data_IF_910796603917
#
_entry.id   IF_910796603917
#
_cell.length_a   1.000
_cell.length_b   1.000
_cell.length_c   1.000
_cell.angle_alpha   90.00
_cell.angle_beta   90.00
_cell.angle_gamma   90.00
#
_symmetry.space_group_name_H-M   'P 1'
#
loop_
_entity.id
_entity.type
_entity.pdbx_description
1 polymer ?
#
# COMPACT_ATOMS: atom_id res chain seq x y z
N UNK A 1 13.54 -0.30 -28.99
CA UNK A 1 13.57 1.39 -29.12
C UNK A 1 12.56 1.77 -29.81
N UNK A 2 11.50 0.42 -29.88
CA UNK A 2 10.27 1.00 -30.94
C UNK A 2 8.74 0.74 -30.31
N UNK A 3 8.46 -0.05 -29.78
CA UNK A 3 6.89 -0.17 -29.64
C UNK A 3 6.49 0.56 -28.63
N UNK A 4 6.78 1.48 -27.60
CA UNK A 4 6.08 2.07 -26.49
C UNK A 4 6.21 3.48 -27.39
N UNK A 5 6.64 3.98 -28.42
CA UNK A 5 6.90 5.29 -28.92
C UNK A 5 5.52 5.53 -30.33
N UNK A 6 5.61 4.28 -30.60
CA UNK A 6 4.92 4.07 -32.21
C UNK A 6 2.99 4.21 -31.43
N UNK A 7 2.58 3.68 -30.53
CA UNK A 7 1.49 3.31 -30.21
C UNK A 7 0.69 4.77 -29.07
N UNK A 8 1.85 5.51 -29.06
CA UNK A 8 1.67 7.06 -28.52
C UNK A 8 0.85 7.69 -29.57
N UNK A 9 1.74 8.08 -30.77
CA UNK A 9 1.53 8.49 -31.79
C UNK A 9 0.56 8.05 -32.63
N UNK A 10 0.23 7.28 -32.48
CA UNK A 10 -1.47 6.68 -33.53
C UNK A 10 -2.88 7.56 -33.00
N UNK A 11 -2.55 7.62 -31.70
CA UNK A 11 -4.20 8.04 -31.04
C UNK A 11 -3.75 9.74 -31.79
N UNK A 12 -3.10 10.46 -31.68
CA UNK A 12 -2.83 11.76 -31.75
C UNK A 12 -3.23 12.24 -33.52
N UNK A 13 -3.14 11.35 -34.18
CA UNK A 13 -3.58 11.28 -35.56
C UNK A 13 -4.50 11.25 -36.30
N UNK A 14 -5.42 10.50 -35.23
CA UNK A 14 -6.38 9.93 -35.95
C UNK A 14 -7.84 11.27 -35.58
N UNK A 15 -7.45 12.66 -34.85
CA UNK A 15 -8.93 13.58 -35.07
C UNK A 15 -9.86 13.09 -34.08
N UNK A 16 -9.61 11.57 -33.54
CA UNK A 16 -10.81 11.77 -32.70
C UNK A 16 -10.82 12.37 -31.32
N UNK A 17 -11.80 13.16 -30.52
CA UNK A 17 -12.09 13.27 -29.60
C UNK A 17 -11.93 12.16 -28.86
N UNK A 18 -10.88 12.25 -27.80
CA UNK A 18 -10.80 10.93 -26.83
C UNK A 18 -11.08 11.61 -25.38
N UNK A 19 -12.46 10.50 -25.25
CA UNK A 19 -12.57 11.15 -23.23
C UNK A 19 -11.31 11.13 -22.61
N UNK A 20 -10.25 10.20 -22.56
CA UNK A 20 -8.97 10.00 -21.67
C UNK A 20 -8.13 9.17 -22.39
N UNK A 21 -6.95 9.78 -22.28
CA UNK A 21 -5.63 9.34 -22.98
C UNK A 21 -4.47 8.77 -21.94
N UNK A 22 -4.46 7.56 -21.48
CA UNK A 22 -3.58 7.58 -20.45
C UNK A 22 -2.18 6.56 -20.62
N UNK A 23 -1.18 7.35 -20.54
CA UNK A 23 0.44 6.61 -21.04
C UNK A 23 1.20 5.98 -19.81
N UNK A 24 1.33 4.12 -19.64
CA UNK A 24 2.38 3.93 -18.74
C UNK A 24 3.54 4.66 -18.77
N UNK A 25 4.57 4.74 -17.66
CA UNK A 25 5.82 5.31 -17.60
C UNK A 25 6.49 4.73 -16.37
N UNK A 26 7.65 5.09 -15.61
CA UNK A 26 8.23 4.30 -14.80
C UNK A 26 8.59 5.62 -13.79
N UNK A 27 8.61 5.76 -12.18
CA UNK A 27 9.40 6.25 -11.28
C UNK A 27 10.84 5.95 -11.67
N UNK A 28 11.83 5.20 -12.96
CA UNK A 28 12.73 5.31 -13.04
C UNK A 28 13.38 6.76 -13.81
N UNK A 29 12.08 7.61 -14.68
CA UNK A 29 12.02 8.57 -14.81
C UNK A 29 12.12 10.22 -14.18
N UNK A 30 11.78 9.97 -12.81
CA UNK A 30 11.77 10.60 -12.09
C UNK A 30 12.88 11.01 -11.11
N UNK A 31 13.64 9.63 -11.06
CA UNK A 31 14.75 9.41 -9.81
C UNK A 31 16.01 8.72 -10.27
N UNK A 32 15.86 8.42 -11.49
CA UNK A 32 16.44 7.44 -12.54
C UNK A 32 16.89 6.20 -11.72
N UNK A 33 17.78 5.19 -12.74
CA UNK A 33 18.11 3.90 -12.06
C UNK A 33 19.43 3.89 -13.13
N UNK A 34 20.65 3.95 -12.19
CA UNK A 34 21.63 3.29 -12.38
C UNK A 34 22.04 2.06 -13.48
N UNK A 35 21.98 2.21 -14.53
CA UNK A 35 22.64 1.66 -15.69
C UNK A 35 20.74 1.06 -16.32
N UNK A 36 20.32 2.19 -16.21
CA UNK A 36 18.56 2.07 -17.08
C UNK A 36 18.43 3.69 -18.17
N UNK A 37 19.38 3.90 -18.04
CA UNK A 37 19.09 5.58 -18.39
C UNK A 37 18.38 5.75 -19.67
N UNK A 38 18.36 4.63 -20.77
CA UNK A 38 18.12 4.41 -21.95
C UNK A 38 15.82 4.75 -21.63
N UNK A 39 16.27 3.29 -20.66
CA UNK A 39 14.68 3.22 -20.09
C UNK A 39 14.30 4.76 -19.36
N UNK A 40 14.91 5.35 -18.61
CA UNK A 40 14.65 6.10 -17.66
C UNK A 40 14.28 7.71 -19.01
N UNK A 41 15.21 7.72 -19.60
CA UNK A 41 15.07 8.94 -21.27
C UNK A 41 13.72 8.30 -21.55
N UNK A 42 13.22 7.32 -21.86
CA UNK A 42 12.20 6.88 -23.31
C UNK A 42 10.98 7.41 -22.32
N UNK A 43 10.67 6.85 -21.00
CA UNK A 43 9.75 7.33 -19.96
C UNK A 43 9.80 8.68 -19.53
N UNK A 44 10.60 9.53 -19.39
CA UNK A 44 11.01 10.92 -19.23
C UNK A 44 10.04 11.53 -20.41
N UNK A 45 10.64 10.91 -21.92
CA UNK A 45 10.10 11.50 -22.61
C UNK A 45 8.42 11.32 -23.24
N UNK A 46 7.66 10.28 -22.09
CA UNK A 46 6.25 10.15 -22.02
C UNK A 46 6.00 11.00 -20.99
N UNK A 47 6.55 10.95 -20.38
CA UNK A 47 6.16 12.63 -19.37
C UNK A 47 6.08 14.00 -19.73
N UNK A 48 6.83 14.21 -20.69
CA UNK A 48 7.19 15.06 -21.38
C UNK A 48 6.18 15.73 -22.50
N UNK A 49 5.42 14.50 -23.09
CA UNK A 49 4.49 14.24 -24.42
C UNK A 49 3.22 14.45 -23.79
N UNK A 50 2.96 14.07 -22.66
CA UNK A 50 1.45 14.08 -21.57
C UNK A 50 1.71 15.42 -21.70
N UNK A 51 2.51 16.49 -21.28
CA UNK A 51 2.18 17.80 -20.55
C UNK A 51 1.85 18.66 -21.70
N UNK A 52 3.06 18.25 -23.06
CA UNK A 52 2.45 18.91 -23.92
C UNK A 52 1.27 18.60 -24.83
N UNK A 53 0.83 17.49 -24.82
CA UNK A 53 -0.37 17.00 -25.08
C UNK A 53 -1.39 18.07 -24.22
N UNK A 54 -1.47 18.05 -23.33
CA UNK A 54 -2.27 18.78 -22.11
C UNK A 54 -2.19 20.55 -22.55
N UNK A 55 -0.97 20.86 -22.92
CA UNK A 55 -0.65 22.37 -22.87
C UNK A 55 -2.09 22.41 -24.66
N UNK A 56 -1.67 21.45 -25.45
CA UNK A 56 -2.76 21.30 -26.51
C UNK A 56 -4.03 21.46 -26.22
N UNK A 57 -4.61 21.48 -25.01
CA UNK A 57 -6.15 20.98 -24.71
C UNK A 57 -6.75 19.74 -24.49
N UNK A 58 -5.89 18.91 -24.82
CA UNK A 58 -6.29 17.74 -25.09
C UNK A 58 -6.06 16.83 -23.78
N UNK A 59 -6.77 15.65 -23.80
CA UNK A 59 -6.94 14.86 -22.52
C UNK A 59 -5.67 14.23 -22.49
N UNK A 60 -4.93 14.02 -21.22
CA UNK A 60 -3.87 13.12 -21.59
C UNK A 60 -3.09 13.39 -19.81
N UNK A 61 -2.82 11.96 -19.30
CA UNK A 61 -2.54 11.54 -17.97
C UNK A 61 -1.43 10.62 -18.01
N UNK A 62 -0.39 10.70 -17.06
CA UNK A 62 0.70 9.46 -17.20
C UNK A 62 0.79 8.69 -15.85
N UNK A 63 0.96 7.48 -15.64
CA UNK A 63 1.19 6.57 -14.52
C UNK A 63 2.78 6.23 -14.42
N UNK A 64 3.43 7.19 -13.68
CA UNK A 64 4.80 6.30 -13.12
C UNK A 64 4.67 5.19 -12.20
N UNK A 65 4.96 4.09 -12.73
CA UNK A 65 4.61 2.88 -12.09
C UNK A 65 6.04 2.22 -11.49
N UNK A 66 5.85 2.29 -9.71
CA UNK A 66 7.11 1.82 -9.66
C UNK A 66 7.51 -0.01 -9.67
N UNK A 67 8.31 -0.70 -8.80
CA UNK A 67 8.20 -1.79 -9.22
C UNK A 67 6.87 -2.85 -8.95
N UNK A 68 6.62 -3.42 -10.28
CA UNK A 68 5.06 -4.46 -10.03
C UNK A 68 6.12 -6.12 -9.96
N UNK A 69 5.25 -6.26 -8.95
CA UNK A 69 5.28 -7.74 -8.42
C UNK A 69 4.85 -8.53 -9.19
N UNK A 70 3.81 -8.84 -9.93
CA UNK A 70 2.68 -9.51 -10.64
C UNK A 70 3.93 -9.71 -12.33
N UNK A 71 4.15 -9.07 -12.86
CA UNK A 71 4.50 -8.97 -13.68
C UNK A 71 5.51 -7.63 -14.38
N UNK A 72 6.55 -8.09 -15.29
CA UNK A 72 7.84 -6.96 -15.84
C UNK A 72 9.14 -7.94 -15.36
N UNK A 73 9.58 -7.15 -15.11
CA UNK A 73 11.57 -7.28 -15.21
C UNK A 73 11.75 -8.27 -13.90
N UNK A 74 10.77 -8.06 -12.71
CA UNK A 74 11.09 -8.60 -11.63
C UNK A 74 10.86 -9.99 -11.59
N UNK A 75 9.92 -10.58 -12.43
CA UNK A 75 9.26 -11.93 -12.08
C UNK A 75 10.43 -12.70 -12.80
N UNK A 76 11.44 -12.15 -13.56
CA UNK A 76 12.50 -13.15 -14.66
C UNK A 76 13.64 -12.76 -13.27
N UNK A 77 13.84 -12.41 -12.34
CA UNK A 77 15.08 -12.04 -11.94
C UNK A 77 14.55 -12.21 -10.39
N UNK A 78 14.47 -13.07 -10.03
CA UNK A 78 14.27 -13.52 -7.74
C UNK A 78 15.23 -12.58 -7.22
N UNK A 79 16.58 -12.22 -7.69
CA UNK A 79 17.32 -11.71 -7.21
C UNK A 79 17.16 -10.69 -6.57
N UNK A 80 16.90 -9.77 -7.78
CA UNK A 80 17.10 -8.10 -8.30
C UNK A 80 15.09 -8.34 -7.29
N UNK A 81 13.85 -8.74 -7.18
CA UNK A 81 13.18 -9.09 -6.22
C UNK A 81 13.52 -8.88 -4.82
N UNK A 82 14.60 -9.73 -4.35
CA UNK A 82 14.44 -9.91 -3.01
C UNK A 82 15.37 -8.51 -2.72
N UNK A 83 16.35 -8.06 -3.61
CA UNK A 83 17.02 -7.22 -3.55
C UNK A 83 16.43 -5.61 -3.32
N UNK A 84 14.98 -5.37 -3.63
CA UNK A 84 14.54 -4.48 -4.19
C UNK A 84 13.41 -4.37 -2.66
N UNK A 85 13.15 -5.61 -2.31
CA UNK A 85 12.72 -5.67 -1.37
C UNK A 85 13.73 -5.10 0.19
N UNK A 86 14.76 -6.37 -0.11
CA UNK A 86 15.45 -5.49 1.21
C UNK A 86 16.07 -4.19 1.43
N UNK A 87 16.12 -3.40 0.37
CA UNK A 87 16.35 -1.94 0.11
C UNK A 87 15.36 -1.12 0.46
N UNK A 88 13.79 -1.73 0.91
CA UNK A 88 12.97 -1.42 1.17
C UNK A 88 11.75 -0.60 0.34
N UNK A 89 11.75 -1.30 -0.71
CA UNK A 89 11.33 -0.84 -1.77
C UNK A 89 10.04 -1.41 -2.11
N UNK A 90 8.79 -0.52 -2.57
CA UNK A 90 7.69 -1.16 -2.49
C UNK A 90 7.07 -1.83 -3.42
N UNK A 91 6.80 -3.11 -3.10
CA UNK A 91 6.73 -3.35 -4.83
C UNK A 91 5.06 -3.75 -5.11
N UNK A 92 4.42 -3.26 -6.10
CA UNK A 92 2.92 -3.12 -6.24
C UNK A 92 2.57 -4.54 -6.64
N UNK A 93 1.18 -4.25 -6.22
CA UNK A 93 0.21 -5.42 -6.71
C UNK A 93 -0.74 -5.13 -7.79
N UNK A 94 -1.63 -5.80 -7.95
CA UNK A 94 -2.17 -5.40 -9.31
C UNK A 94 -3.37 -4.54 -8.91
N UNK A 95 -3.63 -4.36 -7.92
CA UNK A 95 -4.85 -3.14 -6.88
C UNK A 95 -4.46 -2.28 -7.08
N UNK A 96 -2.74 -2.21 -6.87
CA UNK A 96 -2.50 -0.78 -6.98
C UNK A 96 -2.39 -0.23 -8.20
N UNK A 97 -2.36 -1.16 -9.23
CA UNK A 97 -2.33 -0.55 -10.56
C UNK A 97 -3.77 -0.08 -11.42
N UNK A 98 -4.81 -0.63 -10.99
CA UNK A 98 -5.71 -0.55 -11.16
C UNK A 98 -6.35 0.29 -10.37
N UNK A 99 -5.94 0.87 -9.64
CA UNK A 99 -5.94 2.07 -8.51
C UNK A 99 -5.59 3.50 -9.12
N UNK A 100 -4.29 3.22 -9.95
CA UNK A 100 -4.02 4.24 -10.26
C UNK A 100 -3.94 4.73 -11.45
N UNK A 101 -4.65 3.55 -12.51
CA UNK A 101 -5.09 3.93 -13.39
C UNK A 101 -6.32 4.71 -13.58
N UNK A 102 -7.44 4.01 -12.70
CA UNK A 102 -9.15 4.81 -12.42
C UNK A 102 -8.39 6.00 -12.27
N UNK A 103 -7.60 6.48 -10.98
CA UNK A 103 -6.94 8.00 -11.22
C UNK A 103 -6.55 8.82 -12.31
N UNK A 104 -6.22 7.90 -12.97
CA UNK A 104 -5.16 8.82 -14.68
C UNK A 104 -6.51 8.77 -15.07
N UNK A 105 -7.38 7.84 -15.65
CA UNK A 105 -9.05 8.68 -16.48
C UNK A 105 -9.44 9.53 -15.85
N UNK A 106 -9.59 9.75 -14.62
CA UNK A 106 -10.35 10.41 -13.79
C UNK A 106 -9.43 11.99 -14.00
N UNK A 107 -8.30 11.92 -13.82
CA UNK A 107 -7.55 13.13 -13.85
C UNK A 107 -6.99 13.40 -15.49
N UNK A 108 -7.40 13.13 -16.42
CA UNK A 108 -7.19 12.86 -17.52
C UNK A 108 -7.52 14.22 -18.60
N UNK A 109 -8.49 14.60 -17.81
CA UNK A 109 -10.06 15.53 -18.61
C UNK A 109 -9.09 17.17 -19.12
N UNK A 110 -9.35 17.33 -20.00
CA UNK A 110 -9.00 18.34 -21.15
C UNK A 110 -9.26 19.58 -19.69
N UNK A 111 -8.27 20.62 -19.58
CA UNK A 111 -8.25 21.86 -19.05
C UNK A 111 -8.22 23.10 -20.28
N UNK A 112 -8.92 23.69 -20.63
CA UNK A 112 -8.49 24.98 -21.40
C UNK A 112 -7.44 25.36 -21.16
N UNK A 113 -7.00 26.05 -22.29
CA UNK A 113 -5.86 26.94 -22.03
C UNK A 113 -5.18 27.91 -21.24
N UNK A 114 -4.75 28.40 -20.61
CA UNK A 114 -4.28 29.50 -19.36
C UNK A 114 -5.37 29.17 -17.90
N UNK A 115 -6.18 28.03 -17.87
CA UNK A 115 -6.48 27.41 -16.56
C UNK A 115 -5.42 27.06 -16.36
N UNK A 116 -5.19 26.93 -14.77
CA UNK A 116 -4.29 26.24 -14.01
C UNK A 116 -4.46 24.48 -14.15
N UNK A 117 -3.91 23.80 -14.98
CA UNK A 117 -3.97 22.01 -14.85
C UNK A 117 -3.41 21.71 -13.39
N UNK A 118 -4.68 20.38 -13.28
CA UNK A 118 -4.74 19.26 -12.78
C UNK A 118 -3.06 18.90 -12.87
N UNK A 119 -2.56 18.25 -11.82
CA UNK A 119 -1.01 17.29 -12.04
C UNK A 119 -1.56 16.18 -13.18
N UNK A 120 -0.43 16.04 -14.17
CA UNK A 120 -1.13 15.56 -15.53
C UNK A 120 -0.23 14.05 -15.28
N UNK A 121 0.25 13.72 -13.65
CA UNK A 121 1.01 12.56 -13.68
C UNK A 121 0.56 12.30 -11.99
N UNK A 122 0.37 11.03 -12.40
CA UNK A 122 0.14 10.03 -11.33
C UNK A 122 1.28 8.77 -10.50
N UNK A 123 2.00 8.99 -9.58
CA UNK A 123 3.48 8.11 -9.54
C UNK A 123 2.65 7.06 -8.16
N UNK A 124 3.05 5.99 -8.37
CA UNK A 124 2.61 4.47 -7.63
C UNK A 124 3.86 3.95 -7.10
N UNK A 125 4.01 3.75 -5.53
CA UNK A 125 5.15 2.57 -5.82
C UNK A 125 6.16 3.17 -5.28
N UNK A 126 6.65 5.33 -5.03
CA UNK A 126 7.33 5.63 -4.21
C UNK A 126 7.03 6.12 -2.70
N UNK A 127 7.07 4.78 -1.78
CA UNK A 127 7.05 4.66 -0.87
C UNK A 127 8.42 3.75 -0.25
N UNK A 128 8.58 3.81 1.15
CA UNK A 128 9.44 2.64 1.32
C UNK A 128 8.68 1.82 2.53
N UNK A 129 9.31 0.49 2.63
CA UNK A 129 8.37 -0.34 3.61
C UNK A 129 9.20 -0.72 4.86
N UNK A 130 10.66 0.00 4.72
CA UNK A 130 11.62 0.19 6.15
C UNK A 130 11.96 1.60 6.83
N UNK A 131 11.74 1.76 7.94
CA UNK A 131 11.85 3.01 8.38
C UNK A 131 13.16 3.40 8.06
N UNK A 132 13.46 5.13 7.88
CA UNK A 132 14.73 5.88 7.61
C UNK A 132 15.87 5.25 8.89
N UNK A 133 15.54 4.91 9.80
CA UNK A 133 16.75 4.65 10.71
C UNK A 133 17.19 3.09 10.36
N UNK A 134 16.83 2.37 9.38
CA UNK A 134 17.30 1.39 8.86
C UNK A 134 18.42 1.29 7.89
N UNK A 135 19.43 1.22 8.42
CA UNK A 135 20.79 1.55 7.33
C UNK A 135 20.38 0.79 6.34
N UNK A 136 19.79 0.05 5.70
CA UNK A 136 19.82 -0.80 4.41
C UNK A 136 18.88 -0.30 3.53
N UNK A 137 17.49 0.79 4.73
CA UNK A 137 16.54 1.01 3.42
C UNK A 137 17.31 2.56 2.56
N UNK A 138 17.41 1.56 1.34
CA UNK A 138 17.91 2.79 0.26
C UNK A 138 17.11 2.92 -0.96
N UNK A 139 15.61 3.45 -0.50
CA UNK A 139 14.78 3.86 -1.61
C UNK A 139 15.29 4.76 -2.77
N UNK A 140 15.07 4.43 -4.17
CA UNK A 140 16.05 4.87 -5.48
C UNK A 140 15.58 6.42 -4.77
N UNK A 141 15.18 7.24 -4.11
CA UNK A 141 15.05 8.61 -4.22
C UNK A 141 15.22 9.23 -2.75
N UNK A 142 15.78 8.59 -1.99
CA UNK A 142 16.56 8.92 -1.18
C UNK A 142 17.37 10.55 -0.99
N UNK A 143 18.24 9.79 -1.90
CA UNK A 143 19.28 10.96 -2.25
C UNK A 143 19.04 12.72 -3.04
N UNK A 144 17.97 12.87 -3.67
CA UNK A 144 17.73 13.49 -3.99
C UNK A 144 16.93 14.21 -3.12
N UNK A 145 16.82 15.21 -3.00
CA UNK A 145 16.69 16.50 -1.79
C UNK A 145 14.99 17.13 -2.69
N UNK A 146 14.33 16.75 -4.00
CA UNK A 146 12.85 17.07 -4.35
C UNK A 146 12.17 15.97 -3.47
N UNK A 147 12.42 14.71 -3.09
CA UNK A 147 11.72 13.97 -2.44
C UNK A 147 12.21 13.54 -0.79
N UNK A 148 12.74 14.44 -0.03
CA UNK A 148 13.58 14.63 1.87
C UNK A 148 11.57 14.86 2.19
N UNK A 149 10.81 15.66 1.26
CA UNK A 149 9.43 15.98 2.54
C UNK A 149 8.66 14.83 2.40
N UNK A 150 8.97 13.83 1.30
CA UNK A 150 7.89 12.61 1.16
C UNK A 150 8.13 11.51 2.28
N UNK A 151 9.49 12.05 2.78
CA UNK A 151 10.52 10.84 3.99
C UNK A 151 9.69 11.33 5.02
N UNK A 152 9.31 12.23 5.74
CA UNK A 152 8.95 12.69 7.05
C UNK A 152 7.47 12.53 6.81
N UNK A 153 6.76 12.09 5.87
CA UNK A 153 5.19 11.95 5.91
C UNK A 153 5.02 10.56 6.29
N UNK A 154 5.93 9.71 5.35
CA UNK A 154 5.22 7.78 5.99
C UNK A 154 6.18 7.87 7.24
N UNK A 155 7.14 8.76 7.97
CA UNK A 155 7.69 8.33 9.38
C UNK A 155 6.67 8.56 10.26
N UNK A 156 6.27 9.66 10.17
CA UNK A 156 5.13 9.61 11.28
C UNK A 156 3.68 8.92 11.20
N UNK A 157 3.48 8.06 10.05
CA UNK A 157 2.54 7.09 9.98
C UNK A 157 2.83 5.58 10.48
N UNK A 158 4.41 5.67 9.84
CA UNK A 158 5.36 4.10 10.75
C UNK A 158 5.42 4.02 11.74
N UNK A 159 5.99 4.98 12.31
CA UNK A 159 6.70 5.25 13.95
C UNK A 159 4.75 4.82 14.80
N UNK A 160 4.06 5.65 14.28
CA UNK A 160 2.81 5.11 14.99
C UNK A 160 2.36 4.15 15.04
N UNK A 161 2.30 3.35 14.18
CA UNK A 161 1.41 2.07 13.62
C UNK A 161 3.16 0.76 14.08
N UNK A 162 4.31 1.23 14.18
CA UNK A 162 5.03 0.19 14.65
C UNK A 162 5.59 0.10 16.41
N UNK A 163 4.93 1.36 17.20
CA UNK A 163 5.20 1.67 18.36
C UNK A 163 3.36 0.79 18.62
N UNK A 164 2.77 0.78 18.31
CA UNK A 164 1.49 0.13 18.68
C UNK A 164 1.68 -1.27 18.56
N UNK A 165 1.89 -1.52 17.67
CA UNK A 165 2.41 -2.98 17.06
C UNK A 165 3.13 -3.61 18.25
N UNK A 166 4.12 -3.16 18.37
CA UNK A 166 5.15 -3.23 19.50
C UNK A 166 4.88 -3.61 21.03
N UNK A 167 4.50 -2.73 21.35
CA UNK A 167 3.20 -2.33 22.32
C UNK A 167 2.18 -3.50 22.30
N UNK A 168 1.61 -4.31 21.81
CA UNK A 168 0.69 -5.27 21.70
C UNK A 168 1.60 -6.41 21.86
N UNK A 169 2.66 -6.48 21.17
CA UNK A 169 3.41 -7.75 21.07
C UNK A 169 3.55 -7.84 22.54
N UNK A 170 4.17 -7.05 23.21
CA UNK A 170 4.65 -7.23 24.56
C UNK A 170 3.59 -7.42 25.69
N UNK A 171 2.40 -6.46 25.24
CA UNK A 171 1.14 -7.09 26.26
C UNK A 171 0.50 -8.42 25.89
N UNK A 172 0.73 -8.97 24.65
CA UNK A 172 0.57 -10.50 24.52
C UNK A 172 1.63 -11.07 25.42
N UNK A 173 2.83 -10.76 25.30
CA UNK A 173 3.90 -12.00 25.58
C UNK A 173 3.61 -11.87 27.33
N UNK A 174 3.49 -10.68 27.59
CA UNK A 174 2.53 -10.99 29.36
C UNK A 174 1.54 -11.56 29.47
N UNK A 175 0.33 -11.26 29.03
CA UNK A 175 -0.97 -11.59 28.96
C UNK A 175 -0.76 -13.46 28.62
N UNK A 176 0.37 -14.20 28.46
CA UNK A 176 0.51 -15.52 27.47
C UNK A 176 1.02 -15.79 29.33
N UNK A 177 1.93 -15.37 30.29
CA UNK A 177 1.95 -15.65 31.65
C UNK A 177 1.17 -15.13 33.14
N UNK A 178 -0.02 -14.10 32.45
CA UNK A 178 -1.17 -14.07 33.38
C UNK A 178 -2.44 -13.83 32.64
N UNK A 179 -2.84 -14.82 32.60
CA UNK A 179 -3.92 -15.00 31.64
C UNK A 179 -4.80 -14.24 31.97
N UNK A 180 -5.56 -13.43 32.60
CA UNK A 180 -6.65 -12.66 33.17
C UNK A 180 -6.33 -11.24 32.78
N UNK A 181 -4.96 -10.86 31.77
CA UNK A 181 -5.29 -9.84 30.94
C UNK A 181 -5.94 -10.03 29.93
N UNK A 182 -5.60 -10.96 29.33
CA UNK A 182 -7.28 -11.31 27.87
C UNK A 182 -8.49 -10.36 28.56
N UNK A 183 -9.04 -11.00 29.79
CA UNK A 183 -10.15 -10.18 29.86
C UNK A 183 -10.47 -8.66 30.00
N UNK A 184 -9.11 -7.80 30.02
CA UNK A 184 -9.08 -6.27 30.57
C UNK A 184 -9.53 -5.86 28.94
N UNK A 185 -10.02 -4.73 29.22
CA UNK A 185 -10.33 -3.50 28.20
C UNK A 185 -9.39 -3.36 27.29
N UNK A 186 -8.23 -3.31 27.80
CA UNK A 186 -6.58 -2.90 27.10
C UNK A 186 -6.34 -3.93 25.86
N UNK A 187 -6.72 -5.39 26.20
CA UNK A 187 -6.69 -6.50 25.45
C UNK A 187 -7.63 -6.35 24.10
N UNK A 188 -9.00 -5.72 24.31
CA UNK A 188 -9.54 -5.39 23.55
C UNK A 188 -9.63 -4.54 22.34
N UNK A 189 -8.57 -3.64 22.71
CA UNK A 189 -8.37 -2.39 21.95
C UNK A 189 -7.23 -2.62 21.40
N UNK A 190 -6.38 -3.60 21.52
CA UNK A 190 -5.22 -4.11 21.40
C UNK A 190 -5.53 -5.16 19.47
N UNK A 191 -6.17 -6.17 20.25
CA UNK A 191 -6.82 -6.89 19.34
C UNK A 191 -7.22 -6.16 17.66
N UNK A 192 -8.61 -4.92 18.70
CA UNK A 192 -8.91 -4.11 17.16
C UNK A 192 -8.12 -3.24 16.76
N UNK A 193 -7.51 -2.91 17.27
CA UNK A 193 -6.15 -2.13 16.52
C UNK A 193 -5.36 -2.89 15.55
N UNK A 194 -4.76 -3.91 15.66
CA UNK A 194 -4.73 -5.18 14.95
C UNK A 194 -5.34 -5.47 13.62
N UNK A 195 -6.61 -5.68 14.11
CA UNK A 195 -7.61 -5.84 13.04
C UNK A 195 -7.76 -4.57 12.05
N UNK A 196 -7.87 -3.44 13.27
CA UNK A 196 -7.80 -1.84 11.85
C UNK A 196 -6.79 -1.73 11.33
N UNK A 197 -5.65 -2.51 11.44
CA UNK A 197 -4.55 -2.03 10.70
C UNK A 197 -4.23 -2.84 9.30
N UNK A 198 -4.84 -4.05 9.61
CA UNK A 198 -5.07 -4.83 8.35
C UNK A 198 -6.14 -4.16 7.52
N UNK A 199 -7.40 -3.43 7.81
CA UNK A 199 -8.70 -2.83 7.24
C UNK A 199 -8.00 -1.82 6.67
N UNK A 200 -6.94 -1.10 7.12
CA UNK A 200 -6.41 0.42 6.36
C UNK A 200 -6.15 0.31 4.94
N UNK A 201 -6.26 -1.02 4.41
CA UNK A 201 -6.34 -0.78 2.89
C UNK A 201 -7.55 -0.91 2.26
N UNK A 202 -8.87 -0.50 3.02
CA UNK A 202 -9.84 -0.31 2.21
C UNK A 202 -10.62 1.13 3.78
N UNK A 203 -10.63 1.87 3.13
CA UNK A 203 -11.39 3.55 3.85
C UNK A 203 -11.75 2.91 5.13
N UNK A 204 -11.06 2.85 6.02
CA UNK A 204 -11.40 2.53 7.19
C UNK A 204 -10.68 3.70 8.32
N UNK A 205 -9.72 4.14 8.13
CA UNK A 205 -8.67 4.84 8.67
C UNK A 205 -9.43 5.96 9.85
N UNK A 206 -10.67 6.42 9.13
CA UNK A 206 -11.25 7.51 9.99
C UNK A 206 -12.19 7.22 11.08
N UNK A 207 -12.29 5.46 11.03
CA UNK A 207 -13.92 5.44 12.16
C UNK A 207 -12.93 4.72 13.51
N UNK A 208 -13.79 5.20 14.47
CA UNK A 208 -13.48 4.41 15.83
C UNK A 208 -13.31 3.25 15.86
N UNK A 209 -12.35 2.80 17.29
CA UNK A 209 -13.14 1.19 17.51
C UNK A 209 -14.66 1.05 17.69
N UNK A 210 -15.24 1.27 18.32
CA UNK A 210 -16.12 0.96 18.57
C UNK A 210 -16.97 0.92 17.44
N UNK A 211 -17.08 1.75 16.08
CA UNK A 211 -17.44 1.57 15.16
C UNK A 211 -16.98 0.57 14.07
N UNK A 212 -15.67 0.12 14.78
CA UNK A 212 -15.45 -0.66 13.66
C UNK A 212 -15.79 -2.21 14.73
N UNK A 213 -16.29 -2.45 15.62
CA UNK A 213 -16.60 -3.20 16.49
C UNK A 213 -18.33 -3.59 15.91
N UNK A 214 -18.98 -2.83 15.53
CA UNK A 214 -19.94 -2.99 15.40
C UNK A 214 -19.89 -3.24 13.67
N UNK A 215 -19.34 -3.48 13.33
CA UNK A 215 -18.94 -3.56 11.73
C UNK A 215 -19.17 -5.11 11.31
N UNK A 216 -20.17 -5.32 10.15
CA UNK A 216 -20.72 -6.64 10.10
C UNK A 216 -18.70 -7.29 9.33
N UNK A 217 -18.41 -8.57 9.60
CA UNK A 217 -17.56 -9.27 8.95
C UNK A 217 -18.27 -10.14 8.00
N UNK A 218 -17.03 -9.81 6.87
CA UNK A 218 -17.47 -10.61 6.10
C UNK A 218 -16.50 -12.29 5.84
N UNK A 219 -16.58 -12.85 4.96
CA UNK A 219 -15.69 -14.26 5.13
C UNK A 219 -14.09 -13.52 4.57
N UNK A 220 -14.13 -12.60 4.16
CA UNK A 220 -12.54 -12.46 3.60
C UNK A 220 -11.91 -11.39 4.45
N UNK A 221 -12.84 -10.70 5.01
CA UNK A 221 -12.16 -10.00 6.00
C UNK A 221 -11.62 -10.60 7.71
N UNK A 222 -12.68 -11.66 7.79
CA UNK A 222 -12.91 -12.78 8.67
C UNK A 222 -11.50 -13.47 8.56
N UNK A 223 -10.84 -14.15 7.06
CA UNK A 223 -9.66 -14.18 7.12
C UNK A 223 -8.37 -13.69 7.15
N UNK A 224 -8.16 -12.42 6.71
CA UNK A 224 -7.45 -11.65 7.00
C UNK A 224 -7.29 -10.78 7.86
N UNK A 225 -8.02 -10.98 8.92
CA UNK A 225 -7.94 -10.39 10.41
C UNK A 225 -7.62 -11.75 11.34
N UNK A 226 -7.81 -13.07 11.13
CA UNK A 226 -7.67 -14.11 11.39
C UNK A 226 -5.76 -14.63 11.77
N UNK A 227 -5.22 -13.87 9.88
CA UNK A 227 -3.81 -14.20 9.26
C UNK A 227 -3.34 -13.48 9.78
N UNK A 228 -3.65 -11.72 10.11
CA UNK A 228 -2.92 -10.87 10.73
C UNK A 228 -2.66 -11.51 12.24
N UNK A 229 -3.71 -11.55 13.35
CA UNK A 229 -3.90 -12.08 14.38
C UNK A 229 -2.26 -13.14 15.20
N UNK A 230 -2.66 -14.56 13.46
CA UNK A 230 -1.60 -15.44 13.71
C UNK A 230 0.04 -14.69 13.52
N UNK A 231 -0.18 -13.92 12.24
CA UNK A 231 1.30 -12.87 12.38
C UNK A 231 1.91 -12.22 13.49
N UNK A 232 0.97 -11.67 14.14
CA UNK A 232 1.91 -10.56 14.92
C UNK A 232 1.77 -10.93 16.33
N UNK A 233 1.15 -12.31 16.77
CA UNK A 233 0.82 -12.60 18.20
C UNK A 233 1.28 -14.04 18.45
N UNK A 234 1.58 -14.89 17.57
CA UNK A 234 2.25 -16.14 17.44
C UNK A 234 1.05 -17.18 18.40
N UNK A 235 -0.63 -16.73 17.86
CA UNK A 235 -1.53 -17.53 18.30
C UNK A 235 -2.02 -18.56 17.29
N UNK A 236 -2.36 -20.04 17.66
CA UNK A 236 -2.86 -20.74 16.65
C UNK A 236 -4.94 -21.07 16.91
N UNK A 237 -5.00 -19.80 15.88
CA UNK A 237 -6.79 -19.87 15.64
C UNK A 237 -7.47 -21.05 14.70
N UNK A 238 -8.13 -21.35 15.19
CA UNK A 238 -9.38 -21.88 14.18
C UNK A 238 -10.00 -21.57 13.82
N UNK A 239 -10.60 -21.36 12.29
CA UNK A 239 -12.02 -20.35 11.71
C UNK A 239 -13.11 -21.14 12.48
N UNK A 240 -13.15 -22.32 12.82
CA UNK A 240 -14.34 -23.22 13.37
C UNK A 240 -14.66 -22.56 14.81
N UNK A 241 -13.78 -21.67 15.61
CA UNK A 241 -13.69 -21.51 16.75
C UNK A 241 -14.40 -19.86 16.67
N UNK A 242 -14.26 -19.59 15.85
CA UNK A 242 -14.82 -18.09 15.82
C UNK A 242 -15.64 -17.23 14.49
N UNK A 243 -15.85 -18.34 13.56
CA UNK A 243 -17.35 -18.26 12.19
C UNK A 243 -18.44 -17.59 12.84
N UNK A 244 -19.09 -17.92 14.07
CA UNK A 244 -20.32 -17.96 14.63
C UNK A 244 -20.26 -15.84 14.81
N UNK A 245 -19.22 -15.31 14.88
CA UNK A 245 -19.15 -14.16 15.00
C UNK A 245 -19.42 -12.94 14.18
N UNK A 246 -20.52 -12.39 14.26
CA UNK A 246 -21.11 -11.39 12.60
C UNK A 246 -20.39 -10.11 12.89
N UNK A 247 -19.99 -9.68 14.47
CA UNK A 247 -19.43 -7.98 14.23
C UNK A 247 -18.13 -8.68 14.92
N UNK A 248 -16.81 -7.28 14.18
CA UNK A 248 -15.35 -7.40 15.14
C UNK A 248 -15.31 -7.77 16.24
N UNK A 249 -16.15 -6.55 17.00
CA UNK A 249 -16.48 -6.98 18.43
C UNK A 249 -16.85 -8.13 19.03
N UNK A 250 -17.76 -9.05 18.66
CA UNK A 250 -18.29 -10.52 18.74
C UNK A 250 -16.61 -10.97 18.58
N UNK A 251 -15.84 -11.02 17.42
CA UNK A 251 -15.27 -11.70 17.27
C UNK A 251 -13.79 -11.25 18.12
N UNK A 252 -13.28 -9.96 18.39
CA UNK A 252 -12.85 -10.00 19.62
C UNK A 252 -12.84 -10.52 21.12
N UNK A 253 -14.33 -10.86 21.67
CA UNK A 253 -14.97 -11.08 22.73
C UNK A 253 -14.75 -12.48 22.62
N UNK A 254 -14.66 -13.58 21.76
CA UNK A 254 -14.25 -14.75 21.23
C UNK A 254 -13.31 -15.23 21.78
N UNK A 255 -12.52 -14.47 20.91
CA UNK A 255 -10.35 -14.76 21.16
C UNK A 255 -10.35 -14.29 21.67
N UNK A 256 -11.35 -13.02 22.97
CA UNK A 256 -10.17 -13.21 24.55
C UNK A 256 -10.86 -14.15 25.12
N UNK A 257 -12.02 -15.03 25.40
CA UNK A 257 -12.06 -16.18 25.79
C UNK A 257 -11.49 -17.55 25.39
N UNK A 258 -10.72 -17.78 23.87
CA UNK A 258 -10.79 -18.86 23.74
C UNK A 258 -8.67 -18.37 24.23
N UNK A 259 -7.97 -17.08 24.28
CA UNK A 259 -7.13 -16.75 24.81
C UNK A 259 -6.64 -17.24 26.21
N UNK A 260 -7.97 -16.86 26.92
CA UNK A 260 -7.43 -16.92 28.30
C UNK A 260 -8.01 -18.20 28.59
N UNK A 261 -8.72 -19.11 28.21
CA UNK A 261 -8.96 -20.50 28.37
C UNK A 261 -7.72 -21.63 28.13
N UNK A 262 -7.09 -21.15 26.98
CA UNK A 262 -6.11 -22.31 26.56
C UNK A 262 -4.71 -21.68 27.35
N UNK A 263 -4.41 -20.26 27.68
CA UNK A 263 -3.32 -19.53 28.36
C UNK A 263 -3.33 -19.78 30.19
N UNK A 264 -5.00 -20.40 30.57
CA UNK A 264 -4.97 -20.82 31.85
C UNK A 264 -4.92 -22.11 31.88
N UNK A 265 -4.97 -23.20 31.13
CA UNK A 265 -4.86 -24.47 31.04
C UNK A 265 -3.54 -25.09 30.97
N UNK A 266 -2.79 -24.29 30.13
CA UNK A 266 -1.42 -24.26 30.37
C UNK A 266 -0.53 -23.89 31.29
N UNK A 267 -1.04 -23.64 32.24
CA UNK A 267 -0.41 -23.10 33.70
C UNK A 267 -0.45 -24.44 34.70
N UNK A 268 -1.85 -25.40 34.20
CA UNK A 268 -2.03 -26.78 35.04
C UNK A 268 -1.44 -28.03 34.89
#
# INVERSE_FOLDING_TARGET
MGLNAVNTWVGAQLGCHLDFFVVFSSIASLCGIIGQASYASANGFLDAFVRYRRSLGLPATTVNLGAVGDIGCFTRTPELLKSAVAFGTRILEEGDVLTALQLAIESSKSTPPGVQSEPSQVIVGMSSTKPQSDPLARPLWSQDARYRLYENLEHTQYTSQMDLLDQAKQFFSEAKQNPEMFKEERAWEFILNVIRLQLSKHEVEELSLAQIADMAIDSLMMMESIGALRRHFDVELSITDISAAGTFGELVSTLQEILYKRYLESDS
#
